data_IF_030415847077
#
_entry.id   IF_030415847077
#
_cell.length_a   1.000
_cell.length_b   1.000
_cell.length_c   1.000
_cell.angle_alpha   90.00
_cell.angle_beta   90.00
_cell.angle_gamma   90.00
#
_symmetry.space_group_name_H-M   'P 1'
#
loop_
_entity.id
_entity.type
_entity.pdbx_description
1 polymer ?
#
# COMPACT_ATOMS: atom_id res chain seq x y z
N UNK A 1 5.51 24.17 -7.03
CA UNK A 1 7.07 24.34 -7.26
C UNK A 1 7.27 23.30 -5.81
N UNK A 2 8.33 22.49 -6.01
CA UNK A 2 8.62 21.52 -5.05
C UNK A 2 9.15 22.17 -4.07
N UNK A 3 8.09 21.85 -2.67
CA UNK A 3 8.63 21.64 -1.24
C UNK A 3 8.91 20.93 -0.83
N UNK A 4 10.31 20.91 -1.03
CA UNK A 4 11.38 20.03 -0.30
C UNK A 4 10.86 20.13 1.15
N UNK A 5 10.34 18.80 1.64
CA UNK A 5 9.74 18.70 2.70
C UNK A 5 11.22 18.23 4.05
N UNK A 6 11.82 19.47 4.65
CA UNK A 6 13.49 19.56 5.39
C UNK A 6 13.06 19.27 6.63
N UNK A 7 11.39 18.91 6.90
CA UNK A 7 11.42 19.03 8.49
C UNK A 7 11.02 17.39 8.54
N UNK A 8 11.50 16.39 7.52
CA UNK A 8 12.09 14.62 8.16
C UNK A 8 13.29 14.54 7.42
N UNK A 9 14.48 15.00 7.56
CA UNK A 9 15.71 14.73 7.17
C UNK A 9 16.03 12.95 6.58
N UNK A 10 15.51 12.04 7.52
CA UNK A 10 15.21 10.82 7.04
C UNK A 10 15.09 10.52 5.48
N UNK A 11 13.55 10.83 5.38
CA UNK A 11 12.85 10.32 4.36
C UNK A 11 13.45 11.24 3.21
N UNK A 12 14.15 12.27 3.53
CA UNK A 12 14.45 13.28 2.32
C UNK A 12 15.68 12.28 2.00
N UNK A 13 17.07 12.37 3.01
CA UNK A 13 18.15 11.12 2.55
C UNK A 13 18.04 9.90 1.76
N UNK A 14 16.61 9.23 2.48
CA UNK A 14 16.50 7.36 2.10
C UNK A 14 15.47 8.08 0.43
N UNK A 15 15.23 8.93 -0.09
CA UNK A 15 14.33 9.30 -1.13
C UNK A 15 15.69 9.79 -2.01
N UNK A 16 16.41 10.60 -1.41
CA UNK A 16 17.60 10.57 -2.38
C UNK A 16 18.94 9.23 -2.97
N UNK A 17 18.85 8.79 -1.91
CA UNK A 17 19.72 7.18 -2.06
C UNK A 17 18.79 6.60 -2.76
N UNK A 18 17.77 6.32 -2.77
CA UNK A 18 16.21 5.83 -3.33
C UNK A 18 16.35 5.73 -4.98
N UNK A 19 16.90 7.38 -5.07
CA UNK A 19 16.78 8.18 -6.61
C UNK A 19 17.81 7.68 -7.16
N UNK A 20 18.77 7.05 -6.44
CA UNK A 20 20.22 7.04 -7.02
C UNK A 20 20.43 5.81 -7.55
N UNK A 21 19.87 4.47 -6.17
CA UNK A 21 19.48 3.12 -6.66
C UNK A 21 18.95 2.95 -7.58
N UNK A 22 17.47 3.26 -8.00
CA UNK A 22 16.71 3.36 -9.28
C UNK A 22 17.14 3.45 -10.38
N UNK A 23 17.88 4.61 -10.45
CA UNK A 23 18.66 5.23 -11.67
C UNK A 23 19.63 4.06 -11.56
N UNK A 24 20.40 3.31 -11.26
CA UNK A 24 21.21 2.09 -11.81
C UNK A 24 20.36 1.22 -12.15
N UNK A 25 19.25 0.97 -11.61
CA UNK A 25 18.19 -0.20 -11.76
C UNK A 25 18.01 -0.03 -13.28
N UNK A 26 17.25 1.28 -13.96
CA UNK A 26 16.72 1.54 -15.42
C UNK A 26 17.99 1.46 -16.24
N UNK A 27 19.54 1.48 -15.81
CA UNK A 27 20.39 1.92 -16.62
C UNK A 27 20.81 0.11 -16.66
N UNK A 28 20.68 -0.79 -15.66
CA UNK A 28 20.86 -2.09 -16.08
C UNK A 28 20.81 -2.85 -17.25
N UNK A 29 19.91 -2.52 -17.87
CA UNK A 29 19.48 -3.22 -19.22
C UNK A 29 20.30 -2.61 -20.40
N UNK A 30 21.34 -1.36 -20.18
CA UNK A 30 21.75 -0.37 -21.00
C UNK A 30 22.77 -1.48 -21.95
N UNK A 31 23.55 -2.59 -21.25
CA UNK A 31 24.48 -3.44 -21.59
C UNK A 31 23.87 -4.26 -22.77
N UNK A 32 22.55 -4.70 -22.45
CA UNK A 32 21.66 -5.60 -23.60
C UNK A 32 21.25 -4.49 -24.95
N UNK A 33 20.66 -3.10 -24.46
CA UNK A 33 20.61 -2.59 -25.40
C UNK A 33 21.54 -1.99 -26.51
N UNK A 34 22.81 -1.99 -25.82
CA UNK A 34 23.78 -1.62 -26.54
C UNK A 34 24.14 -2.73 -27.55
N UNK A 35 23.69 -3.99 -27.03
CA UNK A 35 23.80 -5.32 -28.32
C UNK A 35 22.97 -5.23 -29.50
N UNK A 36 21.46 -5.10 -28.80
CA UNK A 36 20.63 -4.80 -29.93
C UNK A 36 20.86 -3.99 -30.90
N UNK A 37 21.40 -2.48 -30.49
CA UNK A 37 21.96 -1.79 -31.47
C UNK A 37 22.91 -1.92 -32.19
N UNK A 38 23.85 -2.65 -32.01
CA UNK A 38 25.22 -3.29 -32.77
C UNK A 38 24.77 -4.33 -33.79
N UNK A 39 24.22 -5.45 -33.05
CA UNK A 39 23.80 -6.49 -33.94
C UNK A 39 22.48 -6.35 -34.92
N UNK A 40 21.93 -5.07 -35.09
CA UNK A 40 20.65 -4.36 -35.27
C UNK A 40 19.39 -5.95 -35.62
N UNK A 41 19.49 -6.91 -34.53
CA UNK A 41 18.20 -7.56 -34.09
C UNK A 41 18.64 -7.59 -32.68
N UNK A 42 17.38 -8.16 -32.13
CA UNK A 42 16.61 -8.51 -30.68
C UNK A 42 17.28 -9.57 -29.89
N UNK A 43 18.07 -10.06 -30.79
CA UNK A 43 18.17 -11.73 -30.37
C UNK A 43 17.39 -12.70 -29.52
N UNK A 44 16.51 -12.54 -29.85
CA UNK A 44 15.24 -13.10 -28.63
C UNK A 44 14.59 -12.23 -27.58
N UNK A 45 15.22 -11.38 -27.22
CA UNK A 45 14.87 -10.49 -25.76
C UNK A 45 13.65 -10.14 -25.98
N UNK A 46 12.84 -10.26 -25.08
CA UNK A 46 11.49 -9.49 -24.87
C UNK A 46 11.33 -8.10 -24.48
N UNK A 47 10.77 -7.36 -24.98
CA UNK A 47 10.47 -5.56 -24.32
C UNK A 47 9.06 -6.02 -23.29
N UNK A 48 8.36 -6.50 -23.06
CA UNK A 48 7.06 -6.91 -21.92
C UNK A 48 7.96 -6.47 -20.61
N UNK A 49 8.95 -6.58 -20.09
CA UNK A 49 9.69 -5.99 -18.30
C UNK A 49 9.39 -4.58 -19.10
N UNK A 50 10.01 -3.99 -20.25
CA UNK A 50 10.27 -2.48 -20.39
C UNK A 50 8.70 -1.95 -20.38
N UNK A 51 7.77 -2.74 -21.03
CA UNK A 51 6.69 -2.39 -21.50
C UNK A 51 5.76 -1.99 -19.69
N UNK A 52 5.96 -3.32 -19.27
CA UNK A 52 5.22 -3.09 -17.70
C UNK A 52 5.80 -1.95 -16.79
N UNK A 53 7.14 -2.03 -16.89
CA UNK A 53 8.02 -0.65 -16.35
C UNK A 53 7.77 0.58 -16.44
N UNK A 54 7.21 0.82 -17.17
CA UNK A 54 6.66 1.77 -18.30
C UNK A 54 5.44 2.81 -17.62
N UNK A 55 4.20 1.79 -17.60
CA UNK A 55 3.33 1.76 -17.27
C UNK A 55 3.22 1.94 -15.72
N UNK A 56 4.22 0.93 -14.89
CA UNK A 56 4.24 1.43 -13.75
C UNK A 56 4.75 2.46 -13.18
N UNK A 57 5.97 3.54 -13.86
CA UNK A 57 6.40 4.28 -13.79
C UNK A 57 4.94 5.76 -14.16
N UNK A 58 4.35 5.19 -15.12
CA UNK A 58 3.19 6.38 -15.19
C UNK A 58 2.32 5.84 -14.21
N UNK A 59 1.70 5.35 -13.53
CA UNK A 59 1.10 5.23 -12.38
C UNK A 59 1.51 5.80 -11.06
N UNK A 60 2.95 5.79 -10.63
CA UNK A 60 3.77 6.25 -9.45
C UNK A 60 3.88 7.36 -9.88
N UNK A 61 4.43 8.40 -11.00
CA UNK A 61 3.91 9.82 -11.08
C UNK A 61 2.41 10.20 -10.91
N UNK A 62 1.49 9.12 -11.29
CA UNK A 62 -0.28 10.23 -10.98
C UNK A 62 -0.22 9.32 -9.85
N UNK A 63 0.16 8.54 -9.00
CA UNK A 63 0.33 8.37 -7.50
C UNK A 63 0.76 9.67 -6.98
N UNK A 64 1.82 10.12 -7.23
CA UNK A 64 2.58 11.40 -6.82
C UNK A 64 1.40 13.01 -6.88
N UNK A 65 1.35 13.08 -8.13
CA UNK A 65 0.01 14.20 -8.03
C UNK A 65 -0.81 14.12 -7.53
N UNK A 66 -1.41 13.20 -6.97
CA UNK A 66 -2.75 13.20 -5.53
C UNK A 66 -1.84 13.16 -4.56
N UNK A 67 -0.68 12.78 -4.08
CA UNK A 67 -0.48 13.44 -2.85
C UNK A 67 0.58 14.34 -2.58
N UNK A 68 0.89 15.03 -1.93
CA UNK A 68 1.06 16.32 -1.18
C UNK A 68 2.60 15.97 -0.87
N UNK A 69 3.81 16.38 -1.51
CA UNK A 69 5.07 16.21 -0.91
C UNK A 69 5.69 14.99 -1.27
N UNK A 70 5.61 14.60 -2.74
CA UNK A 70 6.09 13.20 -3.27
C UNK A 70 6.52 14.07 -4.52
N UNK A 71 7.18 14.75 -4.35
CA UNK A 71 8.51 15.36 -5.46
C UNK A 71 9.72 14.32 -6.13
N UNK A 72 10.38 14.05 -4.87
CA UNK A 72 11.38 13.17 -5.42
C UNK A 72 10.53 11.81 -5.97
N UNK A 73 9.32 11.36 -5.95
CA UNK A 73 8.79 10.71 -6.37
C UNK A 73 8.38 10.19 -7.91
N UNK A 74 8.07 11.98 -8.32
CA UNK A 74 8.05 12.12 -9.52
C UNK A 74 9.11 12.47 -10.09
N UNK A 75 10.24 12.75 -10.09
CA UNK A 75 11.41 12.80 -10.92
C UNK A 75 12.07 11.40 -11.13
N UNK A 76 12.07 10.63 -9.93
CA UNK A 76 12.63 9.43 -10.61
C UNK A 76 12.14 8.47 -11.90
N UNK A 77 10.66 8.46 -11.39
CA UNK A 77 9.81 7.81 -12.45
C UNK A 77 9.71 8.69 -13.96
N UNK A 78 9.93 10.03 -13.67
CA UNK A 78 9.98 10.41 -15.06
C UNK A 78 11.11 10.67 -15.43
N UNK A 79 12.08 10.32 -14.70
CA UNK A 79 13.51 9.81 -15.83
C UNK A 79 13.37 8.14 -16.28
N UNK A 80 12.72 7.57 -15.48
CA UNK A 80 12.45 5.95 -15.66
C UNK A 80 11.23 6.06 -16.57
N UNK A 81 10.54 6.62 -17.10
CA UNK A 81 10.00 6.77 -17.92
C UNK A 81 10.46 6.97 -19.00
N UNK A 82 11.48 8.07 -19.78
CA UNK A 82 12.05 8.42 -20.41
C UNK A 82 13.19 6.90 -20.83
N UNK A 83 14.10 6.16 -20.28
CA UNK A 83 14.60 5.29 -20.86
C UNK A 83 13.79 4.19 -20.71
N UNK A 84 12.52 3.98 -20.23
CA UNK A 84 11.62 2.76 -20.44
C UNK A 84 11.52 2.97 -22.04
N UNK A 85 11.01 4.12 -22.31
CA UNK A 85 10.43 4.72 -23.51
C UNK A 85 11.56 4.08 -24.73
N UNK A 86 12.81 4.82 -24.47
CA UNK A 86 14.07 4.59 -25.32
C UNK A 86 14.04 2.97 -25.48
N UNK A 87 13.83 2.27 -24.43
CA UNK A 87 14.10 0.52 -24.44
C UNK A 87 13.21 0.42 -25.30
N UNK A 88 11.91 0.52 -25.16
CA UNK A 88 11.02 0.10 -26.05
C UNK A 88 10.77 0.40 -27.37
N UNK A 89 11.36 1.81 -27.69
CA UNK A 89 11.40 2.54 -29.66
C UNK A 89 12.51 1.53 -30.02
N UNK A 90 13.90 1.68 -29.26
CA UNK A 90 14.96 0.93 -29.78
C UNK A 90 14.48 -0.93 -30.28
N UNK A 91 13.82 -1.60 -28.97
CA UNK A 91 13.16 -2.85 -29.37
C UNK A 91 12.50 -2.64 -30.21
N UNK A 92 11.30 -1.77 -30.86
CA UNK A 92 10.39 -1.49 -31.74
C UNK A 92 11.26 -1.46 -33.40
N UNK A 93 12.35 -1.05 -33.44
CA UNK A 93 13.02 -0.52 -34.28
C UNK A 93 13.80 -1.57 -34.79
N UNK A 94 14.25 -3.17 -34.24
CA UNK A 94 15.01 -3.57 -34.01
C UNK A 94 14.73 -5.31 -34.06
N UNK A 95 12.96 -5.49 -33.59
CA UNK A 95 12.39 -6.50 -33.34
C UNK A 95 11.81 -6.88 -34.80
N UNK A 96 11.57 -8.32 -35.35
CA UNK A 96 10.89 -9.09 -36.62
C UNK A 96 9.62 -9.10 -36.04
N UNK A 97 8.82 -8.50 -37.13
CA UNK A 97 7.21 -8.21 -37.04
C UNK A 97 6.30 -9.03 -36.43
N UNK A 98 6.90 -10.58 -36.13
CA UNK A 98 6.38 -11.64 -35.17
C UNK A 98 6.02 -10.93 -33.84
N UNK A 99 7.49 -10.33 -33.34
CA UNK A 99 7.66 -9.98 -32.23
C UNK A 99 7.20 -8.82 -31.56
N UNK A 100 7.06 -7.59 -32.71
CA UNK A 100 6.52 -6.39 -32.86
C UNK A 100 4.62 -6.67 -32.31
N UNK A 101 4.12 -7.16 -33.44
CA UNK A 101 2.56 -7.47 -33.02
C UNK A 101 2.32 -7.75 -31.64
N UNK A 102 2.75 -8.54 -30.66
CA UNK A 102 2.07 -8.71 -29.51
C UNK A 102 2.24 -7.37 -28.83
N UNK A 103 3.92 -7.08 -29.11
CA UNK A 103 4.12 -5.76 -28.12
C UNK A 103 3.02 -4.35 -28.29
N UNK A 104 3.04 -4.19 -29.94
CA UNK A 104 2.20 -3.35 -30.22
C UNK A 104 1.21 -2.99 -29.57
N UNK A 105 0.01 -4.20 -29.49
CA UNK A 105 -0.64 -4.71 -28.95
C UNK A 105 -1.39 -4.90 -27.58
N UNK A 106 -0.24 -4.82 -26.69
CA UNK A 106 -0.35 -5.06 -25.78
C UNK A 106 -0.57 -3.84 -25.04
N UNK A 107 0.90 -2.94 -25.92
CA UNK A 107 1.13 -1.28 -25.25
C UNK A 107 -0.52 -0.56 -26.21
N UNK A 108 -1.06 -0.87 -27.27
CA UNK A 108 -2.34 -0.13 -27.20
C UNK A 108 -3.55 -0.60 -26.11
N UNK A 109 -3.52 -1.98 -25.92
CA UNK A 109 -4.41 -2.61 -24.69
C UNK A 109 -4.07 -1.78 -23.45
N UNK A 110 -3.30 -1.41 -22.94
CA UNK A 110 -2.45 -0.51 -22.00
C UNK A 110 -2.78 0.48 -22.00
N UNK A 111 -2.44 1.24 -23.40
CA UNK A 111 -3.13 2.73 -23.45
C UNK A 111 -4.50 2.90 -22.99
N UNK A 112 -4.98 1.97 -23.83
CA UNK A 112 -6.68 1.83 -23.44
C UNK A 112 -7.47 1.68 -21.95
N UNK A 113 -6.18 0.68 -21.50
CA UNK A 113 -6.75 0.70 -20.13
C UNK A 113 -6.71 1.79 -19.47
N UNK A 114 -5.56 2.36 -19.37
CA UNK A 114 -5.36 3.59 -18.64
C UNK A 114 -6.02 4.63 -18.78
N UNK A 115 -6.41 5.42 -20.55
CA UNK A 115 -8.08 5.81 -20.54
C UNK A 115 -8.87 5.71 -19.89
N UNK A 116 -9.44 4.09 -19.84
CA UNK A 116 -10.38 3.87 -19.23
C UNK A 116 -10.68 3.84 -17.87
N UNK A 117 -9.66 3.53 -16.91
CA UNK A 117 -9.54 3.34 -15.77
C UNK A 117 -9.56 4.96 -15.46
N UNK A 118 -9.04 6.06 -15.78
CA UNK A 118 -9.20 7.36 -15.94
C UNK A 118 -10.68 8.15 -15.69
N UNK A 119 -11.07 7.45 -16.95
CA UNK A 119 -12.46 7.71 -17.69
C UNK A 119 -13.27 7.19 -16.22
N UNK A 120 -13.37 5.94 -15.80
CA UNK A 120 -13.91 5.26 -14.93
C UNK A 120 -14.40 6.20 -13.33
N UNK A 121 -12.93 6.67 -13.46
CA UNK A 121 -12.74 6.83 -11.70
C UNK A 121 -13.66 8.25 -10.86
N UNK A 122 -13.85 8.76 -12.37
CA UNK A 122 -14.82 9.92 -12.02
C UNK A 122 -16.42 9.60 -12.38
N UNK A 123 -16.48 8.44 -12.43
CA UNK A 123 -17.82 7.80 -12.58
C UNK A 123 -17.68 7.01 -11.01
N UNK A 124 -18.60 8.13 -9.86
CA UNK A 124 -19.17 7.73 -8.27
C UNK A 124 -17.88 7.35 -7.27
N UNK A 125 -17.45 8.33 -6.42
CA UNK A 125 -17.40 8.09 -5.18
C UNK A 125 -18.70 7.60 -4.72
N UNK A 126 -19.25 5.87 -4.51
CA UNK A 126 -20.02 6.10 -3.31
C UNK A 126 -19.51 6.05 -2.33
N UNK A 127 -19.44 7.23 -1.98
CA UNK A 127 -19.36 7.99 -0.08
C UNK A 127 -21.23 7.35 0.16
N UNK A 128 -20.53 6.23 0.51
CA UNK A 128 -21.65 6.14 1.94
C UNK A 128 -20.96 6.67 3.31
N UNK A 129 -21.32 7.54 3.13
CA UNK A 129 -21.84 8.44 4.44
C UNK A 129 -22.19 7.55 5.07
N UNK A 130 -21.33 6.97 5.95
CA UNK A 130 -21.90 6.19 7.12
C UNK A 130 -23.01 6.99 8.15
N UNK A 131 -23.68 7.66 7.80
CA UNK A 131 -24.86 8.14 8.72
C UNK A 131 -25.03 7.41 9.75
N UNK A 132 -24.48 7.15 11.11
CA UNK A 132 -25.16 6.96 12.03
C UNK A 132 -26.56 7.61 12.27
N UNK A 133 -27.86 7.11 12.19
CA UNK A 133 -28.88 7.45 12.47
C UNK A 133 -29.06 8.12 13.45
N UNK A 134 -29.26 9.40 13.60
CA UNK A 134 -29.46 10.24 14.41
C UNK A 134 -30.93 10.40 14.34
N UNK A 135 -31.73 9.53 15.06
CA UNK A 135 -32.97 9.25 15.54
C UNK A 135 -33.50 9.28 16.77
N UNK A 136 -33.20 10.15 17.65
CA UNK A 136 -33.17 10.85 19.18
C UNK A 136 -33.94 9.19 19.58
N UNK A 137 -33.24 8.59 20.37
CA UNK A 137 -34.00 7.79 21.63
C UNK A 137 -33.91 8.77 23.21
N UNK A 138 -35.06 9.88 22.86
CA UNK A 138 -35.34 10.47 24.34
C UNK A 138 -34.55 10.27 25.40
N UNK A 139 -33.76 11.03 25.80
CA UNK A 139 -32.72 11.00 27.10
C UNK A 139 -33.30 12.51 27.56
N UNK A 140 -34.42 12.29 28.58
CA UNK A 140 -34.83 13.55 29.93
C UNK A 140 -33.68 13.62 30.60
N UNK A 141 -33.24 15.06 30.17
CA UNK A 141 -32.22 15.48 31.17
C UNK A 141 -32.71 15.10 32.75
N UNK A 142 -31.14 14.40 33.26
CA UNK A 142 -30.89 14.15 34.40
C UNK A 142 -30.37 15.66 35.34
N UNK A 143 -31.16 16.49 36.10
CA UNK A 143 -30.71 17.60 36.73
C UNK A 143 -29.04 17.66 37.39
N UNK A 144 -28.27 18.02 37.47
CA UNK A 144 -27.01 18.06 38.00
C UNK A 144 -27.43 18.61 38.80
N UNK A 145 -26.95 18.77 40.24
CA UNK A 145 -26.47 19.18 41.71
C UNK A 145 -25.57 18.70 42.56
N UNK A 146 -24.63 19.80 42.49
CA UNK A 146 -23.20 18.92 42.93
C UNK A 146 -23.47 18.43 44.66
N UNK A 147 -23.44 17.35 45.21
CA UNK A 147 -23.14 16.99 46.74
C UNK A 147 -21.43 16.85 46.87
N UNK A 148 -21.32 17.24 47.96
CA UNK A 148 -19.84 17.72 48.62
C UNK A 148 -19.33 16.33 48.89
N UNK A 149 -17.67 16.21 48.44
CA UNK A 149 -17.02 15.01 49.51
C UNK A 149 -17.29 15.42 50.85
N UNK A 150 -18.06 14.09 51.47
CA UNK A 150 -17.80 14.17 52.77
C UNK A 150 -16.54 12.35 52.33
N UNK A 151 -15.85 12.69 53.89
CA UNK A 151 -14.51 11.40 53.74
C UNK A 151 -15.83 10.76 54.74
N UNK A 152 -15.95 8.85 54.70
CA UNK A 152 -16.04 8.17 55.73
C UNK A 152 -14.64 6.62 54.93
N UNK A 153 -14.16 6.70 56.13
CA UNK A 153 -13.42 5.48 56.06
C UNK A 153 -14.00 4.35 55.78
N UNK A 154 -14.33 3.52 54.12
CA UNK A 154 -14.27 2.01 54.54
C UNK A 154 -13.09 1.22 53.99
N UNK A 155 -13.22 0.29 54.91
CA UNK A 155 -12.20 -0.70 55.34
C UNK A 155 -12.43 -1.65 53.96
N UNK A 156 -11.41 -1.77 52.98
CA UNK A 156 -11.41 -3.23 52.01
C UNK A 156 -11.75 -4.45 52.88
N UNK A 157 -12.86 -5.06 52.93
CA UNK A 157 -12.70 -6.50 52.88
C UNK A 157 -13.09 -6.93 51.80
N UNK A 158 -12.82 -8.36 51.78
CA UNK A 158 -12.44 -9.11 50.05
C UNK A 158 -13.86 -10.77 50.69
N UNK A 159 -14.68 -10.32 50.99
CA UNK A 159 -16.04 -11.35 50.87
C UNK A 159 -15.84 -12.61 49.55
N UNK A 160 -15.49 -13.28 49.47
CA UNK A 160 -15.16 -14.13 48.13
C UNK A 160 -16.49 -15.32 48.99
N UNK A 161 -17.29 -15.67 48.52
CA UNK A 161 -18.20 -16.84 48.29
C UNK A 161 -17.64 -18.22 48.64
N UNK A 162 -18.30 -18.65 49.93
CA UNK A 162 -17.27 -20.08 50.29
C UNK A 162 -17.55 -21.49 50.15
N UNK A 163 -18.77 -21.28 48.87
CA UNK A 163 -19.40 -22.52 48.44
C UNK A 163 -18.83 -23.40 47.64
N UNK A 164 -17.85 -22.78 46.47
CA UNK A 164 -17.71 -22.84 45.50
C UNK A 164 -16.31 -24.13 45.41
N UNK A 165 -15.83 -23.79 46.44
CA UNK A 165 -14.10 -24.67 47.04
C UNK A 165 -13.94 -26.52 46.81
N UNK A 166 -15.13 -26.24 47.73
CA UNK A 166 -15.39 -27.97 48.58
C UNK A 166 -15.89 -28.95 47.08
N UNK A 167 -16.59 -28.58 46.37
CA UNK A 167 -17.31 -29.69 45.15
C UNK A 167 -16.25 -29.60 44.49
N UNK A 168 -14.97 -29.08 44.42
CA UNK A 168 -14.00 -29.32 42.87
C UNK A 168 -12.75 -30.23 43.74
N UNK A 169 -12.73 -30.59 45.01
CA UNK A 169 -11.79 -31.01 45.62
C UNK A 169 -12.43 -32.52 46.43
N UNK A 170 -13.58 -32.46 46.47
CA UNK A 170 -14.10 -33.77 46.68
C UNK A 170 -14.04 -34.76 45.39
N UNK A 171 -14.56 -34.21 44.32
CA UNK A 171 -14.62 -34.66 42.90
C UNK A 171 -12.90 -35.71 42.73
N UNK A 172 -12.38 -34.75 42.92
CA UNK A 172 -10.35 -34.57 42.20
C UNK A 172 -10.00 -35.78 43.10
N UNK A 173 -10.73 -35.84 44.63
CA UNK A 173 -10.02 -37.06 45.55
C UNK A 173 -10.15 -38.42 45.14
N UNK A 174 -11.82 -38.41 44.84
CA UNK A 174 -12.61 -39.81 44.37
C UNK A 174 -12.11 -40.28 43.19
N UNK A 175 -11.55 -39.78 42.34
CA UNK A 175 -10.68 -40.47 41.15
C UNK A 175 -9.54 -40.55 41.38
N UNK A 176 -8.59 -39.97 42.51
CA UNK A 176 -7.45 -40.44 42.43
C UNK A 176 -7.57 -41.85 43.41
N UNK A 177 -8.17 -42.25 43.88
CA UNK A 177 -8.43 -43.07 44.77
C UNK A 177 -9.07 -44.50 44.17
N UNK A 178 -9.65 -44.20 42.73
CA UNK A 178 -9.78 -45.41 42.23
C UNK A 178 -9.21 -45.91 41.01
N UNK A 179 -8.15 -45.09 40.84
CA UNK A 179 -7.01 -45.74 39.77
C UNK A 179 -5.95 -46.64 40.43
N UNK A 180 -5.67 -47.03 41.70
CA UNK A 180 -4.52 -46.89 42.58
C UNK A 180 -5.18 -49.02 43.07
N UNK A 181 -5.63 -49.06 42.23
CA UNK A 181 -6.11 -51.14 42.80
C UNK A 181 -6.10 -52.11 41.77
#
# INVERSE_FOLDING_TARGET
>A
MAVLSLHHPWAFTFGILGNIISLMVYLAPLPTFYRVYKKKSTEGFQSIPYIIALFSSMLWIYYAFLKPDASLLITINSIGCAIEAIYIITYLVFAPKNAKLPNVLGFLFGIMQMVLYVAYKDVKPITQEYKLPEKGLGVHPVDSKPSKIENEDHHIVIEGDPKRLDDTEATTRKKLKRGIR
#
